data_IF_840327115991
#
_entry.id   IF_840327115991
#
_cell.length_a   1.000
_cell.length_b   1.000
_cell.length_c   1.000
_cell.angle_alpha   90.00
_cell.angle_beta   90.00
_cell.angle_gamma   90.00
#
_symmetry.space_group_name_H-M   'P 1'
#
loop_
_entity.id
_entity.type
_entity.pdbx_description
1 polymer ?
#
# COMPACT_ATOMS: atom_id res chain seq x y z
N UNK A 1 3.96 38.13 36.14
CA UNK A 1 3.57 38.07 34.39
C UNK A 1 3.60 36.24 34.28
N UNK A 2 2.45 35.17 34.54
CA UNK A 2 2.98 33.80 34.58
C UNK A 2 2.38 33.44 33.12
N UNK A 3 3.18 32.86 32.15
CA UNK A 3 3.15 32.18 31.03
C UNK A 3 2.55 30.74 31.78
N UNK A 4 1.32 30.33 31.36
CA UNK A 4 0.86 29.23 31.02
C UNK A 4 1.00 28.76 30.32
N UNK A 5 2.14 27.66 30.18
CA UNK A 5 2.32 26.16 28.97
C UNK A 5 1.71 25.51 28.63
N UNK A 6 1.06 25.73 27.82
CA UNK A 6 -0.51 24.75 27.51
C UNK A 6 0.32 23.54 26.54
N UNK A 7 0.38 22.70 26.95
CA UNK A 7 0.42 21.61 26.55
C UNK A 7 -0.83 21.00 25.39
N UNK A 8 -0.72 21.34 24.32
CA UNK A 8 -1.74 20.36 23.49
C UNK A 8 -1.16 19.12 22.99
N UNK A 9 -1.93 18.51 24.45
CA UNK A 9 -2.00 16.58 23.86
C UNK A 9 -2.30 16.27 22.78
N UNK A 10 -1.33 15.82 21.15
CA UNK A 10 -2.27 15.45 20.15
C UNK A 10 -2.76 14.05 20.72
N UNK A 11 -4.37 14.10 21.08
CA UNK A 11 -4.69 13.27 21.01
C UNK A 11 -4.26 12.10 19.71
N UNK A 12 -3.50 11.61 19.80
CA UNK A 12 -3.68 10.11 18.18
C UNK A 12 -4.61 9.22 18.28
N UNK A 13 -5.64 9.73 17.38
CA UNK A 13 -7.31 9.18 17.21
C UNK A 13 -6.87 7.77 16.85
N UNK A 14 -7.24 6.67 17.19
CA UNK A 14 -7.29 5.49 16.48
C UNK A 14 -8.11 5.75 15.34
N UNK A 15 -7.70 5.18 14.22
CA UNK A 15 -8.31 5.63 12.67
C UNK A 15 -9.31 4.31 12.34
N UNK A 16 -9.62 3.37 13.35
CA UNK A 16 -10.14 1.88 13.42
C UNK A 16 -9.17 0.91 12.81
N UNK A 17 -7.77 1.45 11.95
CA UNK A 17 -6.96 0.64 10.89
C UNK A 17 -6.51 -0.32 12.35
N UNK A 18 -6.59 -1.77 12.02
CA UNK A 18 -5.92 -2.88 13.36
C UNK A 18 -5.23 -3.48 12.65
N UNK A 19 -5.05 -4.17 11.03
CA UNK A 19 -3.60 -4.44 10.40
C UNK A 19 -3.32 -3.93 9.21
N UNK A 20 -2.25 -3.84 8.32
CA UNK A 20 -1.75 -3.81 7.02
C UNK A 20 -0.61 -4.90 7.13
N UNK A 21 -0.82 -5.70 5.78
CA UNK A 21 -0.35 -6.42 4.63
C UNK A 21 0.33 -5.90 3.57
N UNK A 22 1.36 -5.58 3.33
CA UNK A 22 1.88 -4.88 2.00
C UNK A 22 2.56 -6.02 1.61
N UNK A 23 2.53 -6.06 0.10
CA UNK A 23 2.43 -7.16 -0.83
C UNK A 23 3.32 -6.22 -2.02
N UNK A 24 4.55 -6.41 -2.67
CA UNK A 24 4.85 -6.39 -3.76
C UNK A 24 5.34 -7.48 -5.18
N UNK A 25 5.17 -7.31 -6.01
CA UNK A 25 5.31 -8.73 -6.81
C UNK A 25 5.98 -7.88 -7.98
N UNK A 26 7.31 -8.37 -8.45
CA UNK A 26 8.14 -7.90 -9.66
C UNK A 26 8.16 -8.59 -11.06
N UNK A 27 7.55 -7.84 -11.77
CA UNK A 27 7.44 -8.62 -13.58
C UNK A 27 8.69 -8.18 -13.88
N UNK A 28 9.63 -8.88 -14.57
CA UNK A 28 10.57 -8.80 -15.16
C UNK A 28 9.97 -8.69 -16.78
N UNK A 29 10.10 -7.59 -17.34
CA UNK A 29 9.98 -7.32 -18.54
C UNK A 29 10.55 -8.82 -19.55
N UNK A 30 10.01 -9.27 -20.22
CA UNK A 30 10.33 -10.49 -21.35
C UNK A 30 11.10 -10.00 -22.19
N UNK A 31 10.69 -10.04 -23.10
CA UNK A 31 11.25 -9.18 -24.72
C UNK A 31 11.64 -7.17 -24.18
N UNK A 32 12.63 -6.62 -23.82
CA UNK A 32 12.78 -5.14 -23.68
C UNK A 32 12.83 -4.99 -24.63
N UNK A 33 11.81 -3.80 -25.54
CA UNK A 33 11.95 -2.88 -26.38
C UNK A 33 13.26 -2.11 -26.58
N UNK A 34 13.97 -1.74 -27.51
CA UNK A 34 15.69 -1.16 -27.49
C UNK A 34 15.26 -0.58 -28.54
N UNK A 35 15.90 0.85 -28.04
CA UNK A 35 16.29 1.98 -29.31
C UNK A 35 16.49 1.32 -30.77
N UNK A 36 16.72 2.73 -31.25
CA UNK A 36 17.44 2.36 -32.54
C UNK A 36 19.35 1.81 -32.46
N UNK A 37 20.04 2.26 -30.90
CA UNK A 37 21.19 1.83 -30.84
C UNK A 37 21.24 0.70 -29.85
N UNK A 38 20.36 0.21 -29.82
CA UNK A 38 20.54 -1.43 -28.86
C UNK A 38 20.38 -0.93 -27.58
N UNK A 39 19.63 -0.08 -27.22
CA UNK A 39 19.89 0.62 -25.66
C UNK A 39 18.17 -0.22 -25.32
N UNK A 40 18.31 -0.11 -23.66
CA UNK A 40 16.68 -0.70 -23.20
C UNK A 40 15.75 0.37 -23.21
N UNK A 41 14.67 0.61 -23.95
CA UNK A 41 14.19 1.73 -23.73
C UNK A 41 12.76 1.25 -22.39
N UNK A 42 13.01 0.30 -21.28
CA UNK A 42 13.00 -0.07 -20.32
C UNK A 42 13.55 -0.18 -19.38
N UNK A 43 14.16 0.62 -18.14
CA UNK A 43 14.84 0.62 -17.22
C UNK A 43 14.39 -0.65 -15.99
N UNK A 44 13.85 -1.53 -16.11
CA UNK A 44 13.68 -2.23 -14.80
C UNK A 44 12.40 -2.55 -14.76
N UNK A 45 11.97 -3.76 -13.94
CA UNK A 45 10.72 -4.78 -13.37
C UNK A 45 9.64 -3.82 -13.26
N UNK A 46 8.71 -3.86 -14.05
CA UNK A 46 7.00 -3.57 -13.51
C UNK A 46 7.09 -3.79 -11.98
N UNK A 47 6.57 -3.23 -10.91
CA UNK A 47 6.54 -3.62 -9.61
C UNK A 47 4.69 -3.62 -9.22
N UNK A 48 4.16 -4.46 -9.78
CA UNK A 48 2.88 -4.28 -8.72
C UNK A 48 2.51 -4.31 -7.16
N UNK A 49 2.13 -3.29 -6.68
CA UNK A 49 1.77 -3.65 -5.23
C UNK A 49 0.63 -3.93 -4.60
N UNK A 50 0.27 -4.37 -4.26
CA UNK A 50 -1.13 -4.67 -3.34
C UNK A 50 -1.04 -4.67 -2.26
N UNK A 51 -1.95 -4.00 -1.18
CA UNK A 51 -1.90 -3.89 0.01
C UNK A 51 -3.41 -4.67 0.64
N UNK A 52 -3.55 -5.18 1.69
CA UNK A 52 -4.28 -5.31 2.55
C UNK A 52 -4.74 -4.93 3.54
N UNK A 53 -6.02 -3.99 4.13
CA UNK A 53 -6.07 -4.20 5.55
C UNK A 53 -7.43 -4.20 5.96
N UNK A 54 -6.96 -4.46 7.26
CA UNK A 54 -8.33 -4.72 8.04
C UNK A 54 -8.78 -3.38 9.30
N UNK A 55 -9.27 -3.00 8.71
CA UNK A 55 -10.26 -1.82 9.45
C UNK A 55 -12.34 -2.33 10.26
N UNK A 56 -11.98 -1.59 11.68
CA UNK A 56 -13.07 -1.61 12.04
C UNK A 56 -14.59 -0.72 11.31
N UNK A 57 -13.94 -0.09 10.51
CA UNK A 57 -15.20 0.73 10.00
C UNK A 57 -14.27 1.27 8.34
N UNK A 58 -15.38 1.63 6.95
CA UNK A 58 -15.23 1.26 6.46
C UNK A 58 -14.00 3.13 5.97
N UNK A 59 -13.06 2.67 5.26
CA UNK A 59 -11.91 4.10 4.77
C UNK A 59 -12.30 4.21 3.41
N UNK A 60 -12.41 4.91 2.65
CA UNK A 60 -12.61 5.63 1.38
C UNK A 60 -10.69 5.57 0.90
N UNK A 61 -9.92 4.84 0.40
CA UNK A 61 -8.48 5.07 0.39
C UNK A 61 -8.75 5.92 -0.98
N UNK A 62 -7.80 7.07 -1.01
CA UNK A 62 -7.61 8.36 -2.07
C UNK A 62 -6.26 7.55 -3.02
N UNK A 63 -5.06 7.81 -2.19
CA UNK A 63 -4.24 8.19 -3.05
C UNK A 63 -2.71 7.06 -2.25
N UNK A 64 -1.68 6.55 -2.90
CA UNK A 64 -0.37 6.19 -2.33
C UNK A 64 0.77 7.00 -2.61
N UNK A 65 2.07 6.81 -1.48
CA UNK A 65 3.24 7.42 -2.58
C UNK A 65 4.26 6.22 -2.14
N UNK A 66 5.50 6.53 -2.90
CA UNK A 66 6.71 5.09 -2.77
C UNK A 66 7.55 6.02 -3.33
N UNK A 67 8.67 6.00 -3.05
CA UNK A 67 9.90 6.25 -4.12
C UNK A 67 9.62 7.51 -5.18
N UNK A 68 9.03 8.65 -4.30
CA UNK A 68 8.60 9.44 -5.31
C UNK A 68 7.81 9.59 -6.32
N UNK A 69 7.11 8.41 -6.09
CA UNK A 69 6.17 8.16 -7.03
C UNK A 69 4.48 8.26 -6.22
N UNK A 70 3.40 8.71 -7.08
CA UNK A 70 2.27 8.90 -6.78
C UNK A 70 1.58 7.85 -7.46
N UNK A 71 1.01 6.88 -6.39
CA UNK A 71 0.04 5.75 -7.24
C UNK A 71 -1.83 6.37 -6.88
N UNK A 72 -2.95 6.32 -7.66
CA UNK A 72 -4.05 5.90 -7.61
C UNK A 72 -4.31 4.37 -7.00
N UNK A 73 -5.37 4.30 -5.97
CA UNK A 73 -5.71 3.28 -5.27
C UNK A 73 -6.95 2.78 -5.88
N UNK A 74 -7.42 1.27 -6.39
CA UNK A 74 -8.14 0.64 -6.63
C UNK A 74 -8.39 -0.47 -5.24
N UNK A 75 -9.90 0.31 -4.61
CA UNK A 75 -9.89 -0.74 -3.41
C UNK A 75 -11.32 -1.20 -3.54
N UNK A 76 -11.22 -2.79 -3.37
CA UNK A 76 -12.03 -3.76 -3.09
C UNK A 76 -11.98 -4.54 -2.06
N UNK A 77 -13.37 -4.34 -1.63
CA UNK A 77 -13.75 -5.14 0.13
C UNK A 77 -13.82 -6.38 -0.58
N UNK A 78 -12.83 -7.25 0.30
CA UNK A 78 -13.01 -8.73 0.60
C UNK A 78 -14.23 -9.64 0.75
N UNK A 79 -14.84 -10.05 0.28
CA UNK A 79 -16.17 -10.51 0.77
C UNK A 79 -15.88 -12.00 1.97
N UNK A 80 -14.83 -12.64 1.57
CA UNK A 80 -14.69 -13.87 2.44
C UNK A 80 -13.68 -13.33 4.07
N UNK A 81 -13.39 -14.36 4.77
CA UNK A 81 -13.22 -14.14 6.25
C UNK A 81 -11.60 -14.94 6.35
N UNK A 82 -11.45 -15.15 5.22
CA UNK A 82 -10.23 -15.65 4.37
C UNK A 82 -9.54 -15.20 3.20
N UNK A 83 -8.16 -14.60 2.83
CA UNK A 83 -7.63 -14.45 1.91
C UNK A 83 -6.01 -15.00 0.98
N UNK A 84 -6.20 -16.05 0.77
CA UNK A 84 -4.52 -16.24 -0.05
C UNK A 84 -4.38 -15.43 -0.79
N UNK A 85 -3.08 -14.25 0.52
CA UNK A 85 -2.09 -13.23 -0.36
C UNK A 85 -1.35 -13.41 -1.61
N UNK A 86 -0.79 -15.16 -1.36
CA UNK A 86 -0.09 -15.68 -2.75
C UNK A 86 1.40 -16.41 -1.74
N UNK A 87 2.42 -16.69 -2.69
CA UNK A 87 3.03 -17.41 -1.94
C UNK A 87 4.51 -16.43 -1.66
N UNK A 88 5.22 -16.28 -0.35
CA UNK A 88 5.92 -15.50 -0.39
C UNK A 88 7.49 -15.93 -0.92
N UNK A 89 8.06 -14.79 -1.58
CA UNK A 89 9.38 -14.88 -2.34
C UNK A 89 10.16 -15.63 -1.57
N UNK A 90 10.56 -15.05 -0.50
CA UNK A 90 11.88 -15.46 0.25
C UNK A 90 12.02 -16.73 0.78
N UNK A 91 10.81 -17.74 0.89
CA UNK A 91 10.79 -18.88 1.54
C UNK A 91 9.90 -19.71 0.96
N UNK A 92 8.66 -19.37 0.39
CA UNK A 92 7.74 -20.14 -0.57
C UNK A 92 6.71 -20.51 0.64
N UNK A 93 6.80 -19.92 1.79
CA UNK A 93 5.07 -19.85 2.58
C UNK A 93 4.21 -19.50 1.51
N UNK A 94 3.13 -19.49 1.76
CA UNK A 94 1.66 -19.46 1.56
C UNK A 94 1.71 -17.97 2.76
N UNK A 95 0.71 -17.09 2.44
CA UNK A 95 0.50 -15.98 3.16
C UNK A 95 -1.27 -16.22 3.00
N UNK A 96 -1.83 -16.46 3.96
CA UNK A 96 -3.14 -16.49 4.48
C UNK A 96 -3.46 -15.18 5.39
N UNK A 97 -4.40 -14.67 5.07
CA UNK A 97 -4.69 -13.48 5.85
C UNK A 97 -6.33 -14.10 6.12
N UNK A 98 -6.17 -13.73 7.54
CA UNK A 98 -7.28 -14.20 8.44
C UNK A 98 -8.28 -12.74 8.74
N UNK A 99 -9.25 -12.17 8.54
CA UNK A 99 -10.66 -11.52 8.94
C UNK A 99 -11.17 -11.53 10.52
N UNK A 100 -10.18 -10.91 11.37
CA UNK A 100 -10.75 -11.15 12.59
C UNK A 100 -12.16 -10.19 12.87
N UNK A 101 -13.16 -11.19 13.17
CA UNK A 101 -14.69 -11.25 13.52
C UNK A 101 -15.18 -9.80 13.48
N UNK A 102 -16.24 -9.10 13.09
CA UNK A 102 -16.81 -7.69 13.04
C UNK A 102 -15.82 -6.56 12.36
N UNK A 103 -14.53 -6.68 11.58
CA UNK A 103 -13.74 -5.98 11.16
C UNK A 103 -14.44 -6.13 10.00
N UNK A 104 -13.89 -5.22 8.82
CA UNK A 104 -13.60 -5.17 7.14
C UNK A 104 -12.13 -5.83 6.80
N UNK A 105 -12.11 -6.28 5.60
CA UNK A 105 -11.01 -6.39 5.13
C UNK A 105 -10.94 -5.81 3.56
N UNK A 106 -9.93 -4.77 3.19
CA UNK A 106 -10.15 -4.22 1.77
C UNK A 106 -8.61 -4.58 1.19
N UNK A 107 -8.80 -5.22 -0.31
CA UNK A 107 -7.48 -5.07 -0.90
C UNK A 107 -7.33 -3.99 -1.71
N UNK A 108 -6.53 -3.44 -1.81
CA UNK A 108 -5.88 -2.16 -1.68
C UNK A 108 -4.80 -2.16 -3.53
N UNK A 109 -4.97 -2.08 -5.08
CA UNK A 109 -3.93 -2.54 -6.04
C UNK A 109 -3.89 -1.37 -5.97
N UNK A 110 -2.06 -0.65 -6.48
CA UNK A 110 -1.93 0.42 -6.60
C UNK A 110 -1.67 0.23 -8.42
N UNK A 111 -1.90 1.53 -8.93
CA UNK A 111 -1.34 1.86 -10.24
C UNK A 111 -1.00 3.32 -9.95
N UNK A 112 0.41 3.74 -11.44
CA UNK A 112 0.56 4.44 -11.37
C UNK A 112 -0.30 5.85 -11.43
N UNK A 113 -0.18 6.71 -10.77
CA UNK A 113 -1.10 7.99 -11.48
C UNK A 113 -0.40 8.79 -12.56
N UNK A 114 -1.47 8.96 -13.29
CA UNK A 114 -1.25 9.98 -14.60
C UNK A 114 -0.98 11.19 -14.18
N UNK A 115 -1.07 11.50 -12.97
CA UNK A 115 -0.82 12.96 -11.98
C UNK A 115 0.22 12.69 -11.50
N UNK A 116 1.43 13.15 -10.92
CA UNK A 116 1.91 13.06 -9.66
C UNK A 116 1.34 14.18 -8.89
N UNK A 117 1.78 13.97 -7.36
CA UNK A 117 1.13 14.77 -6.40
C UNK A 117 1.97 14.92 -5.42
N UNK A 118 2.66 15.91 -4.79
CA UNK A 118 3.31 15.46 -3.52
C UNK A 118 2.54 14.96 -1.97
N UNK A 119 3.66 14.50 -1.48
CA UNK A 119 2.62 13.30 -0.48
C UNK A 119 2.38 14.52 0.80
N UNK A 120 1.37 14.43 1.47
CA UNK A 120 0.77 15.27 2.35
C UNK A 120 1.82 15.55 3.68
N UNK A 121 2.86 14.38 4.04
CA UNK A 121 3.76 14.21 4.85
C UNK A 121 5.09 13.73 4.58
N UNK A 122 6.19 13.98 5.11
CA UNK A 122 7.59 13.19 4.34
C UNK A 122 7.40 12.00 4.68
N UNK A 123 7.95 10.93 3.66
CA UNK A 123 8.09 9.69 3.62
C UNK A 123 9.31 9.32 4.49
N UNK A 124 9.13 8.10 5.30
CA UNK A 124 10.80 7.88 5.27
C UNK A 124 11.00 6.43 4.32
N UNK A 125 12.40 6.52 4.86
CA UNK A 125 13.16 5.28 3.73
C UNK A 125 12.06 4.22 3.48
N UNK A 126 12.45 3.90 2.43
CA UNK A 126 11.82 2.30 2.16
C UNK A 126 10.23 2.00 2.24
N UNK A 127 9.39 3.20 3.08
CA UNK A 127 8.25 3.18 3.29
C UNK A 127 7.15 3.60 2.49
N UNK A 128 5.83 2.87 2.02
CA UNK A 128 4.92 3.68 1.51
C UNK A 128 3.98 4.15 2.35
N UNK A 129 3.67 5.78 1.71
CA UNK A 129 2.23 6.24 2.40
C UNK A 129 0.92 6.00 2.04
N UNK A 130 0.40 5.97 2.55
CA UNK A 130 -1.07 5.67 2.37
C UNK A 130 -2.15 7.05 2.92
N UNK A 131 -2.89 7.43 2.23
CA UNK A 131 -4.27 8.22 2.38
C UNK A 131 -5.12 7.72 2.02
N UNK A 132 -6.37 8.07 3.12
CA UNK A 132 -7.52 8.08 3.29
C UNK A 132 -8.42 8.78 3.65
N UNK A 133 -10.07 8.35 3.71
CA UNK A 133 -11.02 9.29 4.42
C UNK A 133 -11.98 8.38 5.24
N UNK A 134 -12.15 8.64 6.31
CA UNK A 134 -13.34 7.89 7.11
C UNK A 134 -14.24 8.35 7.87
N UNK A 135 -15.14 8.70 7.35
CA UNK A 135 -16.11 9.99 6.99
C UNK A 135 -15.50 11.21 6.36
N UNK A 136 -15.60 12.33 7.50
CA UNK A 136 -14.76 13.70 7.31
C UNK A 136 -13.90 13.45 7.62
N UNK A 137 -12.76 12.55 8.02
CA UNK A 137 -11.51 12.87 8.66
C UNK A 137 -10.63 12.03 7.88
N UNK A 138 -9.28 12.46 7.05
CA UNK A 138 -8.22 12.36 6.50
C UNK A 138 -7.94 10.99 7.50
N UNK A 139 -7.22 10.02 6.82
CA UNK A 139 -6.38 8.83 7.38
C UNK A 139 -5.37 8.87 6.70
N UNK A 140 -4.01 9.08 7.56
CA UNK A 140 -2.91 8.61 6.67
C UNK A 140 -1.90 8.07 7.80
N UNK A 141 -1.54 6.60 6.84
CA UNK A 141 -0.80 5.49 7.00
C UNK A 141 0.62 5.67 6.72
N UNK A 142 1.66 5.25 7.52
CA UNK A 142 2.87 5.02 7.08
C UNK A 142 3.47 3.58 7.09
N UNK A 143 3.59 2.90 5.64
CA UNK A 143 3.82 1.44 6.02
C UNK A 143 4.96 1.01 5.90
N UNK A 144 5.94 0.56 6.36
CA UNK A 144 7.49 -0.27 6.14
C UNK A 144 7.56 -1.73 5.60
N UNK A 145 6.47 -2.36 6.01
CA UNK A 145 7.33 -3.77 5.94
C UNK A 145 6.06 -3.97 4.44
N UNK A 146 6.98 -4.57 3.88
CA UNK A 146 6.13 -5.18 2.40
C UNK A 146 6.99 -6.36 2.51
N UNK A 147 6.10 -7.51 1.95
CA UNK A 147 6.60 -8.64 1.75
C UNK A 147 6.53 -8.79 -0.14
N UNK A 148 7.61 -9.55 -0.72
CA UNK A 148 7.47 -9.69 -1.79
C UNK A 148 7.37 -11.16 -2.16
N UNK A 149 6.45 -11.41 -2.66
CA UNK A 149 5.78 -12.89 -3.69
C UNK A 149 6.07 -13.15 -5.18
N UNK A 150 6.07 -14.44 -4.83
CA UNK A 150 6.28 -14.56 -6.17
C UNK A 150 4.83 -14.80 -7.22
N UNK A 151 5.36 -14.31 -8.53
CA UNK A 151 4.37 -14.21 -9.31
C UNK A 151 3.84 -15.40 -9.22
N UNK A 152 2.44 -15.55 -9.78
CA UNK A 152 2.02 -16.78 -10.39
C UNK A 152 2.62 -17.48 -11.78
N UNK A 153 2.89 -18.63 -11.89
CA UNK A 153 3.21 -19.52 -13.18
C UNK A 153 2.23 -18.67 -14.13
N UNK A 154 2.74 -18.25 -15.31
CA UNK A 154 1.57 -17.70 -16.23
C UNK A 154 0.86 -19.07 -17.14
N UNK A 155 0.01 -19.21 -16.81
CA UNK A 155 -1.09 -20.23 -17.44
C UNK A 155 -1.05 -20.23 -19.08
#
# INVERSE_FOLDING_TARGET
MTILTGCTAGAQLKDGIKNIYAFRAEHLPGIVAVDPQGNPTHQGPDTLYTIYIESTKPIQWLKAWKNGKTYSIIAMPVADTSVDAGIKKANGEHVLIILTKGNVLWRLDLTPAEKQAPPPQKIKPGHMLLQGRQGTKTVVRSVGNEVELKLPDAV
#
